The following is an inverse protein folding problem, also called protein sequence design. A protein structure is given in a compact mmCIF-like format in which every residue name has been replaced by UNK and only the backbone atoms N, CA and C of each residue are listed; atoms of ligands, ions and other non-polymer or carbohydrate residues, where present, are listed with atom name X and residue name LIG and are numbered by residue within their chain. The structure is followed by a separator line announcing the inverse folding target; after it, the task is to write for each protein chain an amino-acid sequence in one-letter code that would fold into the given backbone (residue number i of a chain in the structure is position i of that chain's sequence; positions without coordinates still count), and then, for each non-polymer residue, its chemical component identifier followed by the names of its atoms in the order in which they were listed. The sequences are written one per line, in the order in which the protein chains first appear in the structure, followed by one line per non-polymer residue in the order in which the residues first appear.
data_IF_426984341195
#
_entry.id   IF_426984341195
#
_cell.length_a   1.000
_cell.length_b   1.000
_cell.length_c   1.000
_cell.angle_alpha   90.00
_cell.angle_beta   90.00
_cell.angle_gamma   90.00
#
_symmetry.space_group_name_H-M   'P 1'
#
loop_
_entity.id
_entity.type
_entity.pdbx_description
1 polymer ?
#
# COMPACT_ATOMS: atom_id res chain seq x y z
N UNK A 1 -14.44 15.02 -11.73
CA UNK A 1 -14.51 13.79 -11.18
C UNK A 1 -14.56 13.07 -12.10
N UNK A 2 -13.71 12.52 -12.53
CA UNK A 2 -12.98 11.13 -13.19
C UNK A 2 -13.66 9.94 -12.70
N UNK A 3 -14.88 9.60 -12.44
CA UNK A 3 -15.31 8.37 -12.79
C UNK A 3 -14.40 7.72 -14.14
N UNK A 4 -13.69 6.81 -13.52
CA UNK A 4 -13.41 5.85 -14.87
C UNK A 4 -14.37 4.65 -15.21
N UNK A 5 -14.32 4.85 -16.39
CA UNK A 5 -15.34 4.21 -17.37
C UNK A 5 -14.60 2.35 -17.06
N UNK A 6 -16.08 1.73 -15.78
CA UNK A 6 -15.76 0.47 -15.46
C UNK A 6 -15.70 0.10 -16.73
N UNK A 7 -14.64 -1.03 -17.40
CA UNK A 7 -14.37 -1.92 -17.59
C UNK A 7 -14.74 -3.11 -17.48
N UNK A 8 -16.33 -4.13 -17.93
CA UNK A 8 -16.89 -4.93 -16.72
C UNK A 8 -15.80 -6.40 -16.68
N UNK A 9 -15.37 -6.40 -17.55
CA UNK A 9 -14.03 -7.73 -18.19
C UNK A 9 -13.18 -7.68 -17.04
N UNK A 10 -12.73 -6.82 -16.29
CA UNK A 10 -11.66 -6.67 -14.74
C UNK A 10 -12.54 -6.89 -13.38
N UNK A 11 -12.22 -7.83 -12.52
CA UNK A 11 -12.74 -7.62 -11.53
C UNK A 11 -12.49 -6.76 -10.49
N UNK A 12 -13.05 -6.15 -9.69
CA UNK A 12 -12.95 -5.02 -8.65
C UNK A 12 -11.50 -5.54 -7.79
N UNK A 13 -10.49 -4.75 -7.40
CA UNK A 13 -9.35 -4.84 -6.67
C UNK A 13 -9.52 -4.56 -5.51
N UNK A 14 -9.42 -5.33 -4.42
CA UNK A 14 -9.72 -5.25 -2.81
C UNK A 14 -8.26 -5.07 -2.77
N UNK A 15 -8.35 -3.89 -1.92
CA UNK A 15 -7.03 -2.77 -1.54
C UNK A 15 -7.20 -2.80 0.11
N UNK A 16 -5.71 -3.30 0.74
CA UNK A 16 -6.01 -3.04 2.56
C UNK A 16 -4.77 -1.84 2.52
N UNK A 17 -5.41 -1.54 3.58
CA UNK A 17 -4.01 -0.57 4.48
C UNK A 17 -3.52 -0.64 5.63
N UNK A 18 -2.42 -1.30 5.75
CA UNK A 18 -1.98 -1.81 7.98
C UNK A 18 -0.94 -0.61 8.00
N UNK A 19 -1.27 -0.27 8.78
CA UNK A 19 0.08 0.99 9.57
C UNK A 19 0.49 -0.04 10.69
N UNK A 20 1.85 -0.17 10.76
CA UNK A 20 2.69 -0.72 12.09
C UNK A 20 2.05 0.42 13.19
N UNK A 21 2.18 0.03 14.47
CA UNK A 21 1.98 0.46 15.22
C UNK A 21 2.77 0.21 16.41
N UNK A 22 2.66 -0.11 17.67
CA UNK A 22 4.02 -0.66 18.43
C UNK A 22 4.71 -1.38 18.12
N UNK A 23 3.87 -2.60 17.88
CA UNK A 23 4.79 -4.20 17.56
C UNK A 23 3.63 -4.94 16.49
N UNK A 24 2.76 -4.18 16.37
CA UNK A 24 1.59 -5.23 15.47
C UNK A 24 0.81 -4.35 14.67
N UNK A 25 0.84 -4.90 13.64
CA UNK A 25 0.57 -4.54 11.82
C UNK A 25 -1.04 -4.52 12.23
N UNK A 26 -1.99 -3.02 12.15
CA UNK A 26 -2.82 -2.58 12.26
C UNK A 26 -3.78 -2.17 10.86
N UNK A 27 -4.79 -2.95 10.42
CA UNK A 27 -5.64 -2.36 9.77
C UNK A 27 -6.06 -0.86 9.79
N UNK A 28 -5.80 0.15 9.04
CA UNK A 28 -6.74 1.32 9.34
C UNK A 28 -7.45 1.05 8.15
N UNK A 29 -7.88 0.89 7.18
CA UNK A 29 -8.25 1.47 5.54
C UNK A 29 -8.57 0.43 4.74
N UNK A 30 -9.63 0.21 3.92
CA UNK A 30 -9.78 -0.76 3.00
C UNK A 30 -10.88 -0.40 1.80
N UNK A 31 -10.25 -0.50 0.58
CA UNK A 31 -11.16 -0.40 -0.92
C UNK A 31 -11.62 -1.49 -1.30
N UNK A 32 -12.99 -1.13 -2.23
CA UNK A 32 -13.18 -1.85 -3.24
C UNK A 32 -14.15 -0.58 -3.51
N UNK A 33 -13.64 0.02 -4.99
CA UNK A 33 -14.54 0.83 -5.20
C UNK A 33 -14.62 2.29 -4.26
N UNK A 34 -14.72 2.22 -3.37
CA UNK A 34 -15.11 3.28 -2.04
C UNK A 34 -14.20 3.01 -1.05
N UNK A 35 -13.76 3.67 -0.33
CA UNK A 35 -13.06 3.59 0.86
C UNK A 35 -13.71 3.75 2.30
N UNK A 36 -13.26 2.64 3.03
CA UNK A 36 -14.03 2.77 4.41
C UNK A 36 -12.74 2.47 5.54
N UNK A 37 -13.04 3.53 6.49
CA UNK A 37 -11.92 3.50 7.60
C UNK A 37 -12.24 2.69 9.01
N UNK A 38 -11.01 2.81 9.57
CA UNK A 38 -11.02 1.74 10.92
C UNK A 38 -11.64 3.39 11.50
N UNK A 39 -12.94 3.45 12.37
CA UNK A 39 -13.64 4.39 13.36
C UNK A 39 -12.53 3.90 14.70
N UNK A 40 -12.51 5.15 15.63
CA UNK A 40 -11.73 5.16 16.62
C UNK A 40 -12.55 4.09 17.72
N UNK A 41 -11.80 3.50 18.73
CA UNK A 41 -11.49 2.36 19.21
C UNK A 41 -11.78 1.02 18.21
N UNK A 42 -11.46 0.91 17.22
CA UNK A 42 -11.08 -0.48 16.47
C UNK A 42 -11.99 -1.43 15.82
N UNK A 43 -13.35 -0.83 16.44
CA UNK A 43 -14.08 -2.25 16.28
C UNK A 43 -15.48 -1.73 15.06
N UNK A 44 -15.48 -0.78 14.27
CA UNK A 44 -16.23 -0.05 13.58
C UNK A 44 -15.47 0.29 12.40
N UNK A 45 -16.20 0.04 10.71
CA UNK A 45 -15.91 0.45 9.89
C UNK A 45 -16.35 1.70 9.58
N UNK A 46 -16.70 2.97 8.88
CA UNK A 46 -16.75 3.85 8.51
C UNK A 46 -17.43 3.76 7.46
N UNK A 47 -18.57 4.50 7.11
CA UNK A 47 -19.38 4.62 5.95
C UNK A 47 -18.86 4.16 4.53
N UNK A 48 -18.93 3.90 3.52
CA UNK A 48 -18.35 3.39 2.32
C UNK A 48 -18.48 5.51 1.33
N UNK A 49 -17.48 5.68 1.38
CA UNK A 49 -16.95 6.61 0.99
C UNK A 49 -16.18 6.90 -0.58
N UNK A 50 -16.01 8.30 -1.09
CA UNK A 50 -15.04 8.40 -2.04
C UNK A 50 -14.26 8.87 -1.71
N UNK A 51 -12.73 8.38 -1.83
CA UNK A 51 -11.37 8.43 -1.35
C UNK A 51 -11.20 10.32 -1.98
N UNK A 52 -10.75 10.84 -0.75
CA UNK A 52 -10.01 12.26 -1.50
C UNK A 52 -8.66 11.99 -0.65
N UNK A 53 -7.48 12.42 -1.56
CA UNK A 53 -6.09 12.76 -1.20
C UNK A 53 -5.76 14.24 -1.14
N UNK A 54 -4.60 14.08 -0.44
CA UNK A 54 -3.91 15.39 0.00
C UNK A 54 -2.82 15.25 -1.69
N UNK A 55 -2.73 16.55 -1.92
CA UNK A 55 -1.71 16.98 -3.22
C UNK A 55 -0.15 16.55 -2.34
N UNK A 56 0.03 17.01 -1.46
CA UNK A 56 1.73 16.48 -0.95
C UNK A 56 1.65 15.23 -1.01
N UNK A 57 0.72 14.39 -0.41
CA UNK A 57 0.70 12.69 -0.68
C UNK A 57 0.92 12.17 -1.68
N UNK A 58 0.18 12.85 -2.98
CA UNK A 58 0.38 12.83 -4.25
C UNK A 58 1.60 12.87 -4.82
N UNK A 59 2.05 13.72 -4.45
CA UNK A 59 3.67 14.39 -4.53
C UNK A 59 5.05 13.24 -3.98
N UNK A 60 4.50 12.98 -2.86
CA UNK A 60 5.36 11.95 -1.86
C UNK A 60 5.36 10.53 -2.85
N UNK A 61 4.20 10.20 -3.55
CA UNK A 61 4.04 8.78 -3.87
C UNK A 61 4.59 9.31 -5.59
N UNK A 62 4.82 9.76 -6.06
CA UNK A 62 5.24 10.13 -7.78
C UNK A 62 6.73 10.03 -7.37
N UNK A 63 7.46 10.86 -6.16
CA UNK A 63 8.51 10.21 -5.74
C UNK A 63 8.97 9.25 -5.36
N UNK A 64 8.51 8.65 -4.73
CA UNK A 64 8.61 7.09 -4.27
C UNK A 64 8.35 6.06 -5.20
N UNK A 65 7.44 6.33 -6.65
CA UNK A 65 7.76 5.95 -7.64
C UNK A 65 9.06 5.93 -8.50
N UNK A 66 9.34 7.26 -8.65
CA UNK A 66 10.68 7.44 -8.97
C UNK A 66 12.00 6.99 -8.84
N UNK A 67 12.02 7.04 -7.26
CA UNK A 67 13.43 6.70 -7.20
C UNK A 67 13.03 5.66 -5.76
N UNK A 68 12.23 4.74 -5.74
CA UNK A 68 11.77 3.83 -4.40
C UNK A 68 12.63 2.69 -5.60
N UNK A 69 12.16 1.03 -4.81
CA UNK A 69 12.88 -0.17 -5.25
C UNK A 69 11.42 -0.73 -6.00
N UNK A 70 11.42 -0.99 -7.36
CA UNK A 70 10.07 -2.02 -7.55
C UNK A 70 10.62 -3.48 -7.75
N UNK A 71 10.05 -4.26 -7.33
CA UNK A 71 9.73 -5.70 -7.44
C UNK A 71 8.88 -6.28 -7.77
N UNK A 72 8.92 -6.57 -9.35
CA UNK A 72 7.76 -7.55 -10.09
C UNK A 72 8.28 -9.10 -9.83
N UNK A 73 7.12 -10.01 -10.82
CA UNK A 73 7.26 -10.88 -10.91
C UNK A 73 8.41 -11.84 -9.84
N UNK A 74 7.59 -11.91 -8.58
CA UNK A 74 8.47 -12.49 -7.63
C UNK A 74 8.05 -13.95 -7.15
N UNK A 75 8.46 -14.96 -7.29
CA UNK A 75 8.21 -15.99 -7.19
C UNK A 75 7.96 -16.53 -6.00
N UNK A 76 7.68 -15.60 -5.05
CA UNK A 76 7.50 -16.11 -3.43
C UNK A 76 6.01 -16.04 -3.44
N UNK A 77 5.06 -16.16 -2.59
CA UNK A 77 3.98 -16.10 -2.01
C UNK A 77 3.82 -15.91 -0.83
N UNK A 78 4.70 -16.18 0.22
CA UNK A 78 5.00 -15.86 1.82
C UNK A 78 5.34 -14.46 1.72
N UNK A 79 4.75 -14.11 2.96
CA UNK A 79 5.35 -13.18 3.07
C UNK A 79 6.87 -12.64 3.72
N UNK A 80 7.43 -13.94 4.79
CA UNK A 80 8.47 -13.79 5.02
C UNK A 80 9.58 -14.23 3.39
N UNK A 81 9.57 -15.00 2.76
CA UNK A 81 10.62 -15.06 1.65
C UNK A 81 10.51 -13.68 0.77
N UNK A 82 9.14 -12.75 0.82
CA UNK A 82 8.63 -11.48 0.34
C UNK A 82 10.27 -10.47 0.62
N UNK A 83 10.11 -10.46 2.26
CA UNK A 83 10.88 -9.63 2.91
C UNK A 83 12.49 -10.03 3.00
N UNK A 84 12.48 -11.28 2.53
CA UNK A 84 14.04 -11.73 2.80
C UNK A 84 14.52 -11.20 0.83
N UNK A 85 13.55 -11.28 0.13
CA UNK A 85 14.53 -11.00 -0.88
C UNK A 85 14.58 -9.44 -1.34
N UNK A 86 13.29 -8.70 -0.48
CA UNK A 86 13.57 -7.22 -0.91
C UNK A 86 14.77 -6.99 0.31
N UNK A 87 14.90 -7.07 1.58
CA UNK A 87 16.02 -6.85 2.41
C UNK A 87 17.15 -7.13 1.71
N UNK A 88 17.50 -8.38 0.80
CA UNK A 88 18.69 -8.28 -0.34
C UNK A 88 18.64 -7.49 -1.28
N UNK A 89 17.98 -6.89 -2.36
CA UNK A 89 17.82 -5.79 -3.16
C UNK A 89 17.65 -4.74 -2.39
N UNK A 90 17.07 -4.84 -1.32
CA UNK A 90 17.39 -3.25 -1.05
C UNK A 90 18.24 -3.07 -0.06
N UNK A 91 19.40 -3.91 0.65
CA UNK A 91 20.81 -3.76 0.62
C UNK A 91 22.10 -3.40 -0.44
N UNK A 92 21.68 -4.07 -1.88
CA UNK A 92 22.59 -3.83 -3.41
C UNK A 92 21.66 -2.66 -3.33
N UNK A 93 20.71 -1.82 -3.16
CA UNK A 93 20.39 -0.66 -4.17
C UNK A 93 20.86 0.49 -3.00
N UNK A 94 20.91 0.13 -1.45
CA UNK A 94 21.62 1.07 -0.43
C UNK A 94 22.77 1.30 -0.83
N UNK A 95 23.39 0.52 -1.06
CA UNK A 95 24.88 0.21 -1.61
C UNK A 95 25.81 1.18 -3.10
N UNK A 96 24.56 1.34 -3.65
CA UNK A 96 24.92 1.81 -5.23
C UNK A 96 23.83 3.28 -4.72
N UNK A 97 23.20 3.73 -3.89
CA UNK A 97 22.15 4.91 -3.57
C UNK A 97 22.67 5.50 -2.41
N UNK A 98 23.72 6.08 -1.97
CA UNK A 98 24.41 6.33 -0.56
C UNK A 98 23.96 7.63 -0.71
N UNK A 99 22.61 8.30 -0.22
CA UNK A 99 22.24 9.54 0.41
C UNK A 99 20.73 9.24 0.70
N UNK A 100 20.42 9.56 1.42
CA UNK A 100 18.74 10.07 1.90
C UNK A 100 17.96 8.55 2.39
N UNK A 101 17.26 8.43 3.36
CA UNK A 101 16.18 8.28 3.49
C UNK A 101 16.30 8.52 5.28
N UNK A 102 15.24 9.80 6.12
CA UNK A 102 14.80 9.96 7.33
C UNK A 102 14.03 8.74 7.14
N UNK A 103 14.03 8.41 8.71
CA UNK A 103 13.10 7.22 9.06
C UNK A 103 11.76 7.85 9.36
N UNK A 104 10.77 7.68 8.62
CA UNK A 104 9.36 7.81 9.67
C UNK A 104 8.24 7.40 8.15
N UNK A 105 7.71 6.02 8.23
CA UNK A 105 6.20 5.62 7.75
C UNK A 105 6.54 4.49 7.23
N UNK A 106 6.84 3.53 7.96
CA UNK A 106 6.37 2.02 7.14
C UNK A 106 4.80 1.91 6.63
N UNK A 107 4.27 2.34 5.79
CA UNK A 107 2.82 1.95 5.72
C UNK A 107 3.01 0.48 4.64
N UNK A 108 2.34 -0.49 4.73
CA UNK A 108 2.02 -1.90 3.78
C UNK A 108 0.46 -1.53 3.21
N UNK A 109 0.75 -1.88 2.02
CA UNK A 109 -0.31 -1.93 1.24
C UNK A 109 -0.88 -3.26 0.71
N UNK A 110 -1.54 -4.62 1.19
CA UNK A 110 -2.00 -5.45 0.58
C UNK A 110 -3.13 -5.43 -0.53
N UNK A 111 -2.78 -5.99 -1.59
CA UNK A 111 -3.54 -6.04 -2.66
C UNK A 111 -4.18 -7.54 -2.61
N UNK A 112 -5.35 -7.38 -2.69
CA UNK A 112 -6.41 -9.08 -3.02
C UNK A 112 -7.25 -8.83 -4.23
N UNK A 113 -8.10 -9.71 -4.27
CA UNK A 113 -9.30 -9.76 -5.49
C UNK A 113 -10.46 -10.09 -4.86
N UNK A 114 -11.12 -9.34 -4.85
CA UNK A 114 -12.63 -9.75 -4.31
C UNK A 114 -13.38 -11.14 -5.35
N UNK A 115 -12.97 -11.74 -4.72
CA UNK A 115 -13.90 -13.42 -4.94
C UNK A 115 -15.03 -12.91 -5.21
N UNK A 116 -16.31 -13.65 -5.98
CA UNK A 116 -17.35 -13.66 -5.78
C UNK A 116 -18.42 -14.19 -4.87
#
# INVERSE_FOLDING_TARGET
MFLLKENDDTPALFTEMGELGHNEWRETARWVKFEEDVEQGGNRWSKPHVATLSLHSLFQLRSCLLNGLFLNDLPHTDLPAIIGEWSVTADEFARHCLMLLDQTSGFFIRLGYCLP
#
